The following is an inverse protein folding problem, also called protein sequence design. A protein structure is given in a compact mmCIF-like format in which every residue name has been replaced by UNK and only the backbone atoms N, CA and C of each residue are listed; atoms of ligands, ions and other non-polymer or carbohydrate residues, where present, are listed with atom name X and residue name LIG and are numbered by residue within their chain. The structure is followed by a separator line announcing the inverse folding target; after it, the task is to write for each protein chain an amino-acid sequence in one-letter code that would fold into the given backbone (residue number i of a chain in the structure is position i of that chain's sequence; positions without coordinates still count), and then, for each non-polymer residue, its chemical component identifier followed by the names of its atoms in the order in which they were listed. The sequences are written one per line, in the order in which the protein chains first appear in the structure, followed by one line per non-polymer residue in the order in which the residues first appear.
data_IF_566261725796
#
_entry.id   IF_566261725796
#
_cell.length_a   1.000
_cell.length_b   1.000
_cell.length_c   1.000
_cell.angle_alpha   90.00
_cell.angle_beta   90.00
_cell.angle_gamma   90.00
#
_symmetry.space_group_name_H-M   'P 1'
#
loop_
_entity.id
_entity.type
_entity.pdbx_description
1 polymer ?
#
# COMPACT_ATOMS: atom_id res chain seq x y z
N UNK A 1 -7.72 -23.47 -3.02
CA UNK A 1 -6.52 -22.12 -3.07
C UNK A 1 -6.82 -20.44 -3.10
N UNK A 2 -6.18 -20.03 -2.18
CA UNK A 2 -6.28 -18.51 -2.48
C UNK A 2 -6.42 -17.95 -3.81
N UNK A 3 -7.00 -17.60 -4.79
CA UNK A 3 -7.03 -17.28 -5.97
C UNK A 3 -6.64 -15.41 -6.22
N UNK A 4 -5.58 -15.41 -7.27
CA UNK A 4 -4.76 -14.18 -7.40
C UNK A 4 -5.54 -12.85 -6.46
N UNK A 5 -6.91 -13.14 -7.49
CA UNK A 5 -7.90 -11.77 -7.41
C UNK A 5 -8.25 -12.00 -5.58
N UNK A 6 -8.56 -12.83 -4.95
CA UNK A 6 -8.44 -12.97 -3.71
C UNK A 6 -7.46 -12.30 -2.90
N UNK A 7 -6.21 -12.66 -3.22
CA UNK A 7 -5.09 -11.94 -3.03
C UNK A 7 -4.83 -10.59 -2.80
N UNK A 8 -4.86 -9.98 -4.17
CA UNK A 8 -5.28 -9.19 -4.91
C UNK A 8 -5.93 -7.66 -3.74
N UNK A 9 -7.35 -8.98 -3.78
CA UNK A 9 -8.56 -8.09 -3.10
C UNK A 9 -8.10 -7.71 -1.08
N UNK A 10 -7.50 -8.71 -0.67
CA UNK A 10 -6.81 -9.03 0.34
C UNK A 10 -5.66 -7.73 0.79
N UNK A 11 -4.75 -7.53 -0.28
CA UNK A 11 -3.76 -6.96 0.32
C UNK A 11 -4.36 -5.51 0.23
N UNK A 12 -4.90 -5.12 -1.10
CA UNK A 12 -5.07 -3.31 -0.59
C UNK A 12 -5.77 -3.54 0.05
N UNK A 13 -6.69 -4.11 0.56
CA UNK A 13 -7.74 -3.68 1.91
C UNK A 13 -7.05 -3.42 2.96
N UNK A 14 -6.00 -4.49 3.31
CA UNK A 14 -4.97 -4.33 4.18
C UNK A 14 -4.19 -2.88 4.39
N UNK A 15 -3.81 -2.86 3.43
CA UNK A 15 -2.77 -1.27 2.85
C UNK A 15 -3.78 0.05 3.38
N UNK A 16 -5.19 -0.10 2.71
CA UNK A 16 -6.16 0.69 2.79
C UNK A 16 -6.23 1.27 4.66
N UNK A 17 -6.25 -0.17 5.08
CA UNK A 17 -6.50 -0.33 6.83
C UNK A 17 -5.24 0.28 7.45
N UNK A 18 -4.67 0.49 6.66
CA UNK A 18 -3.08 0.99 7.55
C UNK A 18 -3.19 2.39 7.21
N UNK A 19 -3.00 2.89 5.84
CA UNK A 19 -3.33 3.86 5.77
C UNK A 19 -4.25 5.24 6.47
N UNK A 20 -5.48 4.12 6.88
CA UNK A 20 -6.52 4.69 7.81
C UNK A 20 -5.88 5.01 9.16
N UNK A 21 -5.64 3.55 9.86
CA UNK A 21 -4.63 3.83 11.26
C UNK A 21 -3.97 5.14 11.23
N UNK A 22 -3.11 4.93 10.24
CA UNK A 22 -1.58 6.16 10.35
C UNK A 22 -2.32 7.61 9.99
N UNK A 23 -3.55 7.96 9.13
CA UNK A 23 -4.26 8.82 9.60
C UNK A 23 -3.71 9.59 8.25
N UNK A 24 -3.22 8.77 7.22
CA UNK A 24 -2.62 9.55 6.00
C UNK A 24 -3.04 9.16 4.65
N UNK A 25 -3.37 10.55 4.36
CA UNK A 25 -4.05 10.23 2.85
C UNK A 25 -3.08 9.69 1.57
N UNK A 26 -3.91 9.62 0.43
CA UNK A 26 -2.92 9.04 -0.76
C UNK A 26 -2.06 10.09 -1.15
N UNK A 27 -2.54 11.55 -1.24
CA UNK A 27 -1.29 12.47 -1.50
C UNK A 27 -0.11 12.74 -0.63
N UNK A 28 -0.52 12.16 0.57
CA UNK A 28 0.49 12.15 1.49
C UNK A 28 1.47 10.88 1.75
N UNK A 29 1.00 9.58 1.48
CA UNK A 29 2.01 8.57 0.81
C UNK A 29 2.65 8.55 -0.31
N UNK A 30 2.07 9.51 -1.33
CA UNK A 30 2.66 9.57 -2.34
C UNK A 30 3.75 11.09 -2.34
N UNK A 31 3.68 11.45 -1.30
CA UNK A 31 4.60 12.74 -0.88
C UNK A 31 5.58 12.04 -0.17
N UNK A 32 5.42 10.70 0.43
CA UNK A 32 6.93 10.22 1.37
C UNK A 32 7.31 9.19 0.60
N UNK A 33 6.53 8.58 -0.56
CA UNK A 33 7.23 7.62 -1.44
C UNK A 33 8.28 8.60 -1.87
N UNK A 34 8.11 9.53 -2.53
CA UNK A 34 9.05 10.26 -3.48
C UNK A 34 10.23 10.74 -2.42
N UNK A 35 9.90 10.59 -1.07
CA UNK A 35 11.16 11.01 -0.40
C UNK A 35 12.17 9.79 -0.20
N UNK A 36 11.32 8.10 -0.71
CA UNK A 36 12.09 7.48 -0.74
C UNK A 36 12.81 7.05 -1.83
N UNK A 37 12.62 7.59 -2.69
CA UNK A 37 13.12 7.57 -4.55
C UNK A 37 12.20 7.06 -4.93
N UNK A 38 10.52 7.08 -4.70
CA UNK A 38 9.60 6.66 -5.71
C UNK A 38 8.73 7.26 -6.60
N UNK A 39 8.74 7.62 -7.43
CA UNK A 39 8.04 8.39 -8.37
C UNK A 39 6.64 8.07 -8.52
N UNK A 40 5.80 8.59 -7.53
CA UNK A 40 4.49 8.03 -7.24
C UNK A 40 3.75 9.56 -7.09
N UNK A 41 2.62 9.53 -7.62
CA UNK A 41 1.56 10.55 -7.68
C UNK A 41 0.08 10.16 -6.71
N UNK A 42 -0.85 10.72 -5.98
CA UNK A 42 -1.91 10.97 -5.85
C UNK A 42 -2.74 9.84 -6.40
N UNK A 43 -2.76 10.13 -7.83
CA UNK A 43 -3.56 9.41 -8.93
C UNK A 43 -2.74 7.66 -9.00
N UNK A 44 -1.44 7.74 -9.17
CA UNK A 44 -0.76 6.44 -9.25
C UNK A 44 -1.09 5.63 -8.17
N UNK A 45 -1.16 6.26 -7.18
CA UNK A 45 -1.19 5.37 -5.69
C UNK A 45 -2.33 4.74 -5.71
N UNK A 46 -3.91 5.69 -6.08
CA UNK A 46 -5.34 5.53 -6.01
C UNK A 46 -5.72 4.00 -6.91
N UNK A 47 -4.89 4.21 -8.50
CA UNK A 47 -4.64 3.23 -9.56
C UNK A 47 -4.53 2.04 -9.01
N UNK A 48 -3.34 1.91 -8.51
CA UNK A 48 -2.39 1.00 -7.80
C UNK A 48 -3.47 0.29 -6.46
N UNK A 49 -4.38 0.70 -5.76
CA UNK A 49 -4.65 0.53 -4.66
C UNK A 49 -6.17 0.15 -5.59
N UNK A 50 -6.33 0.59 -6.33
CA UNK A 50 -8.00 0.09 -6.90
C UNK A 50 -7.44 -1.31 -7.36
N UNK A 51 -7.03 -1.61 -8.29
CA UNK A 51 -6.62 -2.51 -9.18
C UNK A 51 -6.30 -3.86 -7.74
N UNK A 52 -5.38 -3.41 -7.10
CA UNK A 52 -4.76 -4.57 -5.80
C UNK A 52 -3.64 -5.24 -6.38
N UNK A 53 -3.68 -5.22 -7.52
CA UNK A 53 -1.91 -5.37 -8.35
C UNK A 53 -1.32 -4.91 -8.11
N UNK A 54 0.16 -4.32 -7.38
CA UNK A 54 1.04 -3.47 -8.00
C UNK A 54 2.44 -4.32 -7.32
N UNK A 55 3.62 -3.86 -7.84
CA UNK A 55 4.92 -4.49 -7.90
C UNK A 55 4.86 -4.49 -6.00
N UNK A 56 5.88 -5.54 -5.51
CA UNK A 56 6.10 -5.39 -4.07
C UNK A 56 6.44 -4.54 -3.95
N UNK A 57 7.73 -3.81 -4.15
CA UNK A 57 8.94 -2.95 -3.91
C UNK A 57 7.43 -1.82 -3.46
N UNK A 58 6.81 -1.01 -4.15
CA UNK A 58 5.56 -0.17 -4.30
C UNK A 58 4.90 -0.78 -2.27
N UNK A 59 4.29 -1.92 -2.22
CA UNK A 59 3.61 -1.98 -1.38
C UNK A 59 4.88 -2.32 0.18
N UNK A 60 5.63 -2.66 -0.02
CA UNK A 60 6.89 -2.28 1.14
C UNK A 60 7.71 -1.02 1.36
N UNK A 61 7.66 0.16 0.67
CA UNK A 61 7.74 1.00 0.73
C UNK A 61 6.65 1.78 1.34
N UNK A 62 5.51 1.49 0.78
CA UNK A 62 4.18 2.01 1.51
C UNK A 62 3.93 1.84 3.18
N UNK A 63 4.65 0.57 3.05
CA UNK A 63 4.41 0.05 4.94
C UNK A 63 5.59 0.66 5.50
N UNK A 64 6.92 1.00 5.06
CA UNK A 64 7.60 1.64 5.71
C UNK A 64 7.45 3.32 5.94
N UNK A 65 6.70 3.76 4.54
CA UNK A 65 6.11 4.94 4.84
C UNK A 65 5.22 5.58 5.40
N UNK A 66 4.58 4.38 6.14
CA UNK A 66 3.71 4.25 7.22
C UNK A 66 4.01 4.03 8.75
N UNK A 67 5.45 3.55 8.69
CA UNK A 67 6.19 3.46 9.98
C UNK A 67 6.04 2.09 10.24
N UNK A 68 5.65 1.23 9.78
CA UNK A 68 5.39 0.03 9.99
C UNK A 68 6.60 -1.00 9.78
N UNK A 69 6.71 -0.86 11.04
CA UNK A 69 8.20 -2.67 11.40
C UNK A 69 7.75 -3.80 11.08
N UNK A 70 6.40 -4.51 11.39
CA UNK A 70 6.05 -5.68 11.61
C UNK A 70 4.65 -5.74 10.55
N UNK A 71 4.48 -6.66 9.79
CA UNK A 71 3.15 -7.28 9.20
C UNK A 71 3.42 -8.72 9.33
N UNK A 72 1.65 -9.26 9.65
CA UNK A 72 1.92 -10.59 9.85
C UNK A 72 0.90 -11.22 8.55
N UNK A 73 1.27 -12.15 7.94
CA UNK A 73 0.69 -12.99 6.76
C UNK A 73 -0.74 -13.42 7.16
N UNK A 74 -1.01 -13.30 8.89
CA UNK A 74 -2.24 -13.88 8.95
C UNK A 74 -3.28 -12.44 8.47
N UNK A 75 -2.62 -11.26 8.38
CA UNK A 75 -3.31 -9.88 8.43
C UNK A 75 -3.67 -9.69 6.80
N UNK A 76 -3.22 -10.46 5.92
CA UNK A 76 -2.85 -10.29 4.67
C UNK A 76 -3.90 -11.41 4.17
#
# INVERSE_FOLDING_TARGET
MTTEKELADRTKRLLKAELKRADITYADLASRLRLMGLEESEASVANKLSRGTFAATFFLASLKALGLETLRLSDV
#
